data_IF_818476055713
#
_entry.id   IF_818476055713
#
_cell.length_a   1.000
_cell.length_b   1.000
_cell.length_c   1.000
_cell.angle_alpha   90.00
_cell.angle_beta   90.00
_cell.angle_gamma   90.00
#
_symmetry.space_group_name_H-M   'P 1'
#
loop_
_entity.id
_entity.type
_entity.pdbx_description
1 polymer ?
#
# COMPACT_ATOMS: atom_id res chain seq x y z
N UNK A 1 -21.19 -20.52 9.67
CA UNK A 1 -20.00 -19.38 8.90
C UNK A 1 -20.97 -18.92 7.56
N UNK A 2 -20.94 -17.66 7.24
CA UNK A 2 -22.03 -17.45 5.58
C UNK A 2 -21.48 -18.46 4.93
N UNK A 3 -20.55 -18.68 4.64
CA UNK A 3 -19.70 -19.79 3.30
C UNK A 3 -20.18 -21.33 3.57
N UNK A 4 -20.88 -21.51 4.65
CA UNK A 4 -21.44 -22.48 4.57
C UNK A 4 -22.87 -22.82 3.91
N UNK A 5 -23.18 -21.67 3.56
CA UNK A 5 -24.64 -21.46 2.98
C UNK A 5 -24.14 -21.52 1.07
N UNK A 6 -22.88 -21.54 0.86
CA UNK A 6 -22.59 -21.88 -1.16
C UNK A 6 -22.51 -22.90 -0.97
N UNK A 7 -22.53 -23.08 -2.42
CA UNK A 7 -23.20 -24.63 -3.27
C UNK A 7 -21.55 -25.22 -2.98
N UNK A 8 -21.93 -26.77 -2.92
CA UNK A 8 -20.18 -27.27 -2.75
C UNK A 8 -19.24 -27.20 -3.80
N UNK A 9 -19.20 -26.68 -4.48
CA UNK A 9 -18.56 -26.17 -5.70
C UNK A 9 -17.13 -25.04 -5.19
N UNK A 10 -18.11 -24.00 -4.91
CA UNK A 10 -17.88 -22.79 -4.43
C UNK A 10 -17.13 -22.58 -3.15
N UNK A 11 -17.61 -23.29 -2.35
CA UNK A 11 -16.90 -23.52 -0.42
C UNK A 11 -15.39 -23.39 -0.74
N UNK A 12 -14.72 -24.35 -1.36
CA UNK A 12 -13.07 -24.17 -1.08
C UNK A 12 -12.43 -23.04 -1.90
N UNK A 13 -12.96 -22.65 -3.16
CA UNK A 13 -12.18 -21.12 -3.79
C UNK A 13 -12.75 -20.16 -2.24
N UNK A 14 -13.88 -19.80 -2.15
CA UNK A 14 -14.30 -19.14 -0.89
C UNK A 14 -13.56 -18.86 0.24
N UNK A 15 -13.32 -20.11 0.81
CA UNK A 15 -12.15 -20.26 2.08
C UNK A 15 -10.90 -20.10 1.27
N UNK A 16 -10.36 -20.52 0.32
CA UNK A 16 -8.90 -20.02 0.13
C UNK A 16 -8.92 -18.19 0.09
N UNK A 17 -9.69 -17.82 -0.77
CA UNK A 17 -10.06 -16.27 -0.65
C UNK A 17 -10.25 -15.86 0.75
N UNK A 18 -10.89 -16.21 1.52
CA UNK A 18 -10.86 -15.80 2.97
C UNK A 18 -9.59 -15.55 3.35
N UNK A 19 -8.98 -16.83 3.47
CA UNK A 19 -7.79 -16.69 4.17
C UNK A 19 -6.76 -16.03 3.13
N UNK A 20 -6.19 -16.15 2.31
CA UNK A 20 -6.04 -15.12 1.75
C UNK A 20 -5.96 -13.62 2.04
N UNK A 21 -7.47 -13.19 2.21
CA UNK A 21 -7.70 -11.96 2.86
C UNK A 21 -7.53 -11.68 4.06
N UNK A 22 -7.06 -12.81 5.11
CA UNK A 22 -6.69 -12.51 6.50
C UNK A 22 -4.91 -12.41 6.21
N UNK A 23 -4.74 -12.77 5.37
CA UNK A 23 -2.81 -12.12 5.30
C UNK A 23 -2.36 -10.71 4.93
N UNK A 24 -1.26 -10.72 5.08
CA UNK A 24 -0.41 -9.30 5.35
C UNK A 24 -0.20 -9.16 2.95
N UNK A 25 -0.63 -10.57 2.78
CA UNK A 25 -1.26 -10.18 1.05
C UNK A 25 -2.06 -9.40 0.60
N UNK A 26 -3.00 -9.32 1.28
CA UNK A 26 -4.58 -8.17 1.41
C UNK A 26 -3.93 -6.73 1.36
N UNK A 27 -2.96 -6.19 2.45
CA UNK A 27 -2.29 -5.12 2.45
C UNK A 27 -1.49 -4.89 1.22
N UNK A 28 -0.72 -5.78 0.79
CA UNK A 28 0.16 -5.11 -0.20
C UNK A 28 -0.70 -4.89 -1.62
N UNK A 29 -1.98 -6.10 -1.62
CA UNK A 29 -2.81 -6.05 -3.15
C UNK A 29 -3.55 -4.54 -2.91
N UNK A 30 -4.32 -4.34 -1.94
CA UNK A 30 -4.94 -2.77 -1.43
C UNK A 30 -4.11 -1.39 -1.61
N UNK A 31 -2.49 -1.85 -1.23
CA UNK A 31 -1.36 -0.69 -1.64
C UNK A 31 -1.12 -0.56 -2.82
N UNK A 32 -1.15 -2.17 -3.68
CA UNK A 32 -0.46 -1.52 -4.67
C UNK A 32 -1.31 -1.02 -5.81
N UNK A 33 -2.79 -1.88 -5.64
CA UNK A 33 -3.39 -1.11 -6.19
C UNK A 33 -3.71 0.26 -6.33
N UNK A 34 -3.37 1.18 -5.43
CA UNK A 34 -3.71 2.52 -4.93
C UNK A 34 -2.88 3.31 -5.36
N UNK A 35 -1.44 2.63 -5.37
CA UNK A 35 -0.21 3.30 -6.07
C UNK A 35 -0.38 3.57 -7.25
N UNK A 36 -0.90 2.25 -7.95
CA UNK A 36 -0.60 2.29 -9.58
C UNK A 36 -1.97 3.38 -9.78
N UNK A 37 -2.97 3.35 -9.05
CA UNK A 37 -4.10 4.22 -9.49
C UNK A 37 -3.60 5.92 -9.12
N UNK A 38 -2.95 6.09 -8.15
CA UNK A 38 -2.27 7.32 -7.70
C UNK A 38 -1.15 7.97 -8.83
N UNK A 39 -0.04 6.53 -9.38
CA UNK A 39 0.66 6.81 -10.69
C UNK A 39 0.00 7.04 -12.00
N UNK A 40 -1.22 6.51 -12.01
CA UNK A 40 -1.82 6.93 -13.41
C UNK A 40 -2.00 7.90 -13.39
N UNK A 41 -3.04 8.57 -12.28
CA UNK A 41 -3.60 10.17 -12.07
C UNK A 41 -2.10 11.41 -12.26
N UNK A 42 -1.26 10.96 -12.29
CA UNK A 42 -0.08 12.13 -12.61
C UNK A 42 0.81 11.53 -14.15
N UNK A 43 0.19 10.97 -14.38
CA UNK A 43 0.32 10.24 -16.05
C UNK A 43 -0.19 11.61 -17.41
N UNK A 44 -0.03 11.83 -18.34
CA UNK A 44 -0.33 12.87 -19.00
C UNK A 44 -1.86 11.95 -19.78
N UNK A 45 -2.26 10.54 -19.30
CA UNK A 45 -3.40 9.86 -19.46
C UNK A 45 -4.33 10.22 -18.86
N UNK A 46 -4.16 10.83 -17.83
CA UNK A 46 -5.21 11.05 -16.83
C UNK A 46 -5.38 12.44 -17.08
N UNK A 47 -5.05 13.49 -18.07
CA UNK A 47 -5.34 14.76 -18.28
C UNK A 47 -4.15 15.48 -18.18
N UNK A 48 -4.64 16.88 -18.06
CA UNK A 48 -3.52 17.87 -17.92
C UNK A 48 -3.34 17.99 -16.21
N UNK A 49 -1.65 17.78 -16.27
CA UNK A 49 -1.14 16.84 -15.32
C UNK A 49 -1.55 18.28 -13.10
N UNK A 50 -1.73 17.82 -12.57
CA UNK A 50 -2.20 18.84 -11.27
C UNK A 50 -1.15 19.67 -11.44
N UNK A 51 -1.95 21.06 -11.37
CA UNK A 51 -0.70 22.38 -11.32
C UNK A 51 -0.79 23.12 -9.95
N UNK A 52 1.11 22.66 -9.36
CA UNK A 52 1.72 23.27 -8.24
C UNK A 52 1.59 21.83 -7.20
N UNK A 53 1.94 20.49 -7.27
CA UNK A 53 2.10 19.88 -6.43
C UNK A 53 3.36 20.20 -5.62
N UNK A 54 3.67 20.24 -4.56
CA UNK A 54 4.90 20.84 -3.92
C UNK A 54 5.84 19.98 -4.00
N UNK A 55 5.69 18.82 -4.40
CA UNK A 55 6.78 17.74 -4.81
C UNK A 55 7.54 17.96 -6.33
N UNK A 56 6.93 18.85 -7.10
CA UNK A 56 7.07 18.86 -8.64
C UNK A 56 8.50 19.50 -8.71
N UNK A 57 8.56 20.39 -7.67
CA UNK A 57 9.70 21.04 -7.16
C UNK A 57 11.10 20.29 -7.26
N UNK A 58 11.06 18.82 -6.67
CA UNK A 58 12.33 18.17 -6.61
C UNK A 58 12.24 16.99 -8.01
N UNK A 59 11.28 16.62 -9.09
CA UNK A 59 11.19 15.91 -10.40
C UNK A 59 9.39 16.23 -10.97
N UNK A 60 9.74 16.02 -12.58
CA UNK A 60 8.25 16.47 -12.55
C UNK A 60 7.19 14.67 -12.40
N UNK A 61 6.08 15.59 -12.72
CA UNK A 61 4.87 14.49 -12.61
C UNK A 61 4.87 13.33 -13.04
N UNK A 62 5.54 13.21 -13.80
CA UNK A 62 6.18 12.29 -15.06
C UNK A 62 6.38 11.22 -14.59
N UNK A 63 7.91 11.14 -14.29
CA UNK A 63 8.73 10.95 -13.19
C UNK A 63 8.04 10.34 -11.90
N UNK A 64 7.60 10.85 -11.21
CA UNK A 64 6.68 10.23 -10.67
C UNK A 64 5.16 9.92 -10.40
N UNK A 65 5.09 10.32 -11.50
CA UNK A 65 3.59 8.52 -12.29
C UNK A 65 4.65 7.29 -12.11
N UNK A 66 5.81 7.32 -12.75
CA UNK A 66 6.99 6.42 -13.10
C UNK A 66 6.74 5.71 -11.52
N UNK A 67 7.60 6.39 -10.36
CA UNK A 67 7.81 5.92 -9.32
C UNK A 67 6.86 5.41 -8.59
N UNK A 68 5.37 5.78 -8.74
CA UNK A 68 4.30 5.51 -7.82
C UNK A 68 4.02 4.39 -8.52
N UNK A 69 3.90 3.85 -9.86
CA UNK A 69 3.39 2.99 -10.81
C UNK A 69 4.11 1.52 -10.20
N UNK A 70 6.06 2.12 -10.72
CA UNK A 70 6.83 0.83 -10.37
C UNK A 70 6.90 0.01 -8.55
N UNK A 71 6.40 1.25 -7.91
CA UNK A 71 6.39 0.51 -6.51
C UNK A 71 5.05 -0.26 -6.10
N UNK A 72 4.05 0.19 -6.85
CA UNK A 72 2.53 -0.36 -6.85
C UNK A 72 2.59 -1.76 -7.60
N UNK A 73 3.27 -2.08 -8.72
CA UNK A 73 3.79 -3.49 -9.13
C UNK A 73 4.54 -4.10 -8.46
N UNK A 74 5.34 -3.68 -7.71
CA UNK A 74 6.48 -4.36 -6.68
C UNK A 74 5.36 -5.03 -5.34
N UNK A 75 4.82 -4.28 -5.14
CA UNK A 75 3.55 -4.65 -3.77
C UNK A 75 2.81 -5.46 -4.57
N UNK A 76 2.20 -5.41 -5.86
CA UNK A 76 0.92 -6.33 -6.60
C UNK A 76 1.87 -7.95 -7.45
N UNK A 77 3.14 -7.50 -7.08
CA UNK A 77 3.95 -9.32 -7.61
C UNK A 77 4.34 -9.84 -6.51
N UNK A 78 4.57 -8.79 -5.64
CA UNK A 78 5.29 -9.86 -4.13
C UNK A 78 4.09 -10.17 -2.98
N UNK A 79 3.21 -10.00 -3.92
CA UNK A 79 1.55 -9.81 -2.72
C UNK A 79 1.51 -11.71 -2.06
N UNK A 80 1.91 -12.56 -3.60
CA UNK A 80 1.51 -14.06 -3.15
C UNK A 80 2.88 -14.58 -1.95
N UNK A 81 4.06 -14.08 -2.07
CA UNK A 81 5.25 -14.25 -0.89
C UNK A 81 5.23 -12.99 0.10
N UNK A 82 4.28 -12.46 0.83
CA UNK A 82 3.83 -11.83 1.42
C UNK A 82 4.73 -12.29 2.75
N UNK A 83 5.04 -13.26 2.94
CA UNK A 83 6.25 -13.20 3.90
C UNK A 83 7.54 -13.54 4.30
N UNK A 84 7.64 -12.76 3.56
CA UNK A 84 9.58 -12.51 2.77
C UNK A 84 10.22 -10.91 3.27
N UNK A 85 11.20 -10.96 3.13
CA UNK A 85 12.09 -9.55 3.35
C UNK A 85 11.57 -8.93 2.05
N UNK A 86 11.38 -9.04 1.44
CA UNK A 86 11.01 -8.59 0.02
C UNK A 86 9.72 -8.34 -0.32
N UNK A 87 8.64 -8.41 0.11
CA UNK A 87 7.63 -7.95 0.59
C UNK A 87 7.46 -6.82 1.67
N UNK A 88 8.50 -7.32 2.66
CA UNK A 88 8.38 -6.33 4.03
C UNK A 88 8.85 -4.93 3.51
N UNK A 89 9.90 -5.19 2.72
CA UNK A 89 10.56 -3.88 1.60
C UNK A 89 9.46 -3.14 0.84
N UNK A 90 8.55 -3.72 0.22
CA UNK A 90 7.74 -3.30 -0.70
C UNK A 90 6.60 -2.63 -0.11
N UNK A 91 6.59 -3.32 0.86
CA UNK A 91 5.47 -2.65 2.30
C UNK A 91 5.91 -1.16 2.64
N UNK A 92 7.45 -1.47 3.14
CA UNK A 92 8.15 -0.19 3.18
C UNK A 92 8.24 1.19 2.74
N UNK A 93 8.68 0.65 1.30
CA UNK A 93 8.61 1.34 0.26
C UNK A 93 7.13 2.35 -0.13
N UNK A 94 6.22 1.78 -0.09
CA UNK A 94 4.95 1.98 -0.20
C UNK A 94 4.88 3.27 0.79
N UNK A 95 4.82 2.90 1.99
CA UNK A 95 4.11 3.73 3.28
C UNK A 95 5.43 4.76 3.14
N UNK A 96 6.83 4.59 3.38
CA UNK A 96 7.42 6.02 2.70
C UNK A 96 6.85 6.76 1.87
N UNK A 97 6.88 6.18 0.53
CA UNK A 97 6.08 7.48 -0.61
C UNK A 97 5.32 7.95 0.09
N UNK A 98 3.39 7.42 0.55
CA UNK A 98 2.56 8.15 1.56
C UNK A 98 3.32 9.41 2.56
N UNK A 99 4.29 8.60 3.29
CA UNK A 99 4.83 9.36 3.86
C UNK A 99 5.26 10.66 3.59
N UNK A 100 6.32 10.63 2.52
CA UNK A 100 6.99 11.34 1.89
C UNK A 100 6.26 12.99 1.41
N UNK A 101 4.63 11.88 1.01
CA UNK A 101 3.71 12.57 0.42
C UNK A 101 3.17 13.78 1.24
N UNK A 102 2.32 12.83 2.52
CA UNK A 102 1.79 13.73 3.24
C UNK A 102 2.94 14.75 4.10
N UNK A 103 3.97 14.16 4.55
CA UNK A 103 5.21 15.58 4.61
C UNK A 103 5.13 16.92 3.75
N UNK A 104 4.73 16.29 2.28
CA UNK A 104 5.11 17.82 1.36
C UNK A 104 4.04 18.54 1.61
N UNK A 105 3.27 18.13 1.54
CA UNK A 105 1.79 18.64 2.07
C UNK A 105 2.12 20.21 3.22
N UNK A 106 2.25 19.31 4.24
CA UNK A 106 2.26 19.72 5.61
C UNK A 106 3.43 21.03 5.47
N UNK A 107 4.38 20.57 4.89
CA UNK A 107 5.36 21.39 4.55
C UNK A 107 5.23 22.69 3.95
N UNK A 108 4.20 22.62 3.37
CA UNK A 108 3.92 23.40 1.96
C UNK A 108 2.71 24.08 3.04
N UNK A 109 2.20 23.59 3.85
CA UNK A 109 1.20 24.37 4.75
C UNK A 109 1.28 25.43 5.73
N UNK A 110 2.66 25.13 5.92
CA UNK A 110 3.86 25.50 6.85
C UNK A 110 3.95 26.95 6.41
N UNK A 111 4.84 26.33 5.17
CA UNK A 111 5.50 27.53 4.03
C UNK A 111 4.08 28.94 4.07
N UNK A 112 3.04 28.31 3.31
CA UNK A 112 1.84 29.01 2.42
C UNK A 112 1.20 29.79 3.28
N UNK A 113 0.86 29.13 4.25
CA UNK A 113 -0.31 29.55 5.45
C UNK A 113 -1.50 28.52 4.78
N UNK A 114 -1.64 27.79 4.23
CA UNK A 114 -2.41 27.52 3.72
C UNK A 114 -3.13 26.03 4.09
N UNK A 115 -4.45 25.88 3.48
CA UNK A 115 -4.73 24.53 4.07
C UNK A 115 -4.90 23.30 3.10
N UNK A 116 -3.40 23.32 2.76
CA UNK A 116 -2.81 21.94 2.22
C UNK A 116 -2.70 20.75 3.34
N UNK A 117 -2.43 21.33 4.17
CA UNK A 117 -2.66 20.24 5.44
C UNK A 117 -3.78 18.80 5.22
N UNK A 118 -4.74 19.29 5.01
CA UNK A 118 -6.18 18.42 5.03
C UNK A 118 -5.63 17.17 3.63
N UNK A 119 -4.60 17.80 2.80
CA UNK A 119 -4.20 16.43 1.87
C UNK A 119 -3.07 15.60 2.62
N UNK A 120 -2.33 16.34 3.87
CA UNK A 120 -1.40 15.40 4.41
C UNK A 120 -2.02 14.27 5.42
N UNK A 121 -3.29 14.89 5.84
CA UNK A 121 -4.22 14.04 6.62
C UNK A 121 -4.64 12.13 6.02
N UNK A 122 -4.66 12.64 4.97
CA UNK A 122 -5.17 11.55 3.77
C UNK A 122 -4.15 10.50 3.83
N UNK A 123 -2.91 10.97 3.51
CA UNK A 123 -1.52 10.21 3.40
C UNK A 123 -1.15 10.06 4.58
N UNK A 124 -1.27 10.50 6.15
CA UNK A 124 -0.85 9.85 7.62
C UNK A 124 -1.93 8.77 7.54
N UNK A 125 -3.03 8.63 7.66
CA UNK A 125 -4.13 8.14 7.45
C UNK A 125 -3.83 7.06 7.23
N UNK A 126 -3.15 6.77 5.49
CA UNK A 126 -2.82 5.91 4.79
C UNK A 126 -1.63 4.90 5.17
N UNK A 127 -0.51 5.48 5.97
CA UNK A 127 0.37 4.78 6.33
C UNK A 127 0.49 4.11 7.93
N UNK A 128 -0.49 5.35 8.92
CA UNK A 128 -1.02 4.87 9.90
C UNK A 128 -1.65 3.20 9.48
N UNK A 129 -3.22 2.96 8.46
CA UNK A 129 -3.76 1.62 8.50
C UNK A 129 -2.88 1.05 7.87
N UNK A 130 -1.92 1.09 7.15
CA UNK A 130 -1.06 -0.02 6.91
C UNK A 130 -0.34 -0.49 7.57
N UNK A 131 0.39 0.23 8.18
CA UNK A 131 1.52 0.15 9.02
C UNK A 131 0.86 -0.61 10.10
N UNK A 132 -0.62 0.04 10.96
CA UNK A 132 -1.04 -1.08 11.55
C UNK A 132 -1.78 -2.27 11.18
N UNK A 133 -2.42 -2.65 9.74
CA UNK A 133 -3.01 -3.92 9.42
C UNK A 133 -1.28 -4.69 9.70
N UNK A 134 -0.56 -4.65 8.76
CA UNK A 134 0.60 -5.45 8.72
C UNK A 134 1.16 -5.91 10.05
N UNK A 135 0.90 -4.57 11.04
CA UNK A 135 1.75 -5.30 12.58
C UNK A 135 0.85 -6.25 13.29
N UNK A 136 -0.57 -5.95 13.01
CA UNK A 136 -1.70 -6.76 13.23
C UNK A 136 -1.51 -8.55 12.95
N UNK A 137 -1.26 -8.32 11.62
CA UNK A 137 -1.17 -9.75 10.89
C UNK A 137 0.13 -10.60 11.33
N UNK A 138 1.43 -9.98 11.63
CA UNK A 138 2.66 -10.22 12.27
C UNK A 138 2.40 -11.02 13.57
N UNK A 139 0.89 -10.58 14.69
CA UNK A 139 0.67 -10.85 15.75
C UNK A 139 0.38 -12.20 15.58
N UNK A 140 -0.59 -12.66 14.60
CA UNK A 140 -1.17 -13.91 14.46
C UNK A 140 -0.20 -15.00 13.95
N UNK A 141 0.58 -14.96 13.63
CA UNK A 141 1.55 -16.11 13.20
C UNK A 141 2.45 -16.80 14.17
N UNK A 142 2.34 -18.09 14.48
CA UNK A 142 2.79 -18.58 15.24
C UNK A 142 4.06 -19.97 14.54
N UNK A 143 5.68 -19.09 14.79
CA UNK A 143 6.43 -19.75 14.04
C UNK A 143 6.89 -20.93 14.90
N UNK A 144 6.34 -22.58 14.82
CA UNK A 144 6.94 -23.90 14.84
C UNK A 144 8.25 -23.23 14.47
N UNK A 145 9.53 -23.77 15.61
CA UNK A 145 10.23 -24.27 15.12
C UNK A 145 11.01 -25.58 15.78
N UNK A 146 11.37 -26.27 14.78
CA UNK A 146 11.59 -27.66 14.70
C UNK A 146 12.63 -27.93 15.56
N UNK A 147 12.67 -28.31 16.72
CA UNK A 147 14.00 -28.74 17.41
C UNK A 147 14.61 -29.85 16.74
N UNK A 148 16.07 -29.98 16.98
CA UNK A 148 16.61 -30.89 16.58
C UNK A 148 16.62 -31.94 17.23
N UNK A 149 16.36 -33.70 16.79
CA UNK A 149 16.50 -34.75 17.58
C UNK A 149 17.68 -35.14 17.82
N UNK A 150 18.36 -34.80 19.26
CA UNK A 150 19.82 -35.39 19.35
C UNK A 150 19.57 -36.66 19.75
#
# INVERSE_FOLDING_TARGET
MPIDHLPRRLRGPAERIRDGLLTDATALVILGAGMIARGISYSDIAGPGPSGHPAESWMTMGTWSIVWVAVGVLCLTIAPWHRTVTAALAVGAGVGLHLLWGLSFLWQSIEEHSRTWVSSIGYFMIVALVSWAVWRGSRTEIRVREAPHD
#
